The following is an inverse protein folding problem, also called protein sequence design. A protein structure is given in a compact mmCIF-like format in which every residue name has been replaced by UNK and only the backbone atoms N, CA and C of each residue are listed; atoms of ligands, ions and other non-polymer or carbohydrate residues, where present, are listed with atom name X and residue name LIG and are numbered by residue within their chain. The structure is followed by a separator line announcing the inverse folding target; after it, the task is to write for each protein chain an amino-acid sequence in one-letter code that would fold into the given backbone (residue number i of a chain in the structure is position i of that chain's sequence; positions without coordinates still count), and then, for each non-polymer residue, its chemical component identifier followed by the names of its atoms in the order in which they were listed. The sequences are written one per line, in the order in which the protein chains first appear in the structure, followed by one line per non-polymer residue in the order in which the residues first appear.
data_IF_190150339118
#
_entry.id   IF_190150339118
#
_cell.length_a   1.000
_cell.length_b   1.000
_cell.length_c   1.000
_cell.angle_alpha   90.00
_cell.angle_beta   90.00
_cell.angle_gamma   90.00
#
_symmetry.space_group_name_H-M   'P 1'
#
loop_
_entity.id
_entity.type
_entity.pdbx_description
1 polymer ?
#
# COMPACT_ATOMS: atom_id res chain seq x y z
N UNK A 1 -7.71 20.18 -9.20
CA UNK A 1 -7.98 19.16 -8.40
C UNK A 1 -6.75 18.61 -8.11
N UNK A 2 -5.57 18.65 -7.01
CA UNK A 2 -4.75 17.64 -6.92
C UNK A 2 -4.84 16.77 -6.70
N UNK A 3 -5.03 15.62 -7.20
CA UNK A 3 -4.91 14.00 -7.19
C UNK A 3 -3.51 13.74 -6.72
N UNK A 4 -2.98 14.18 -5.58
CA UNK A 4 -2.00 13.97 -5.05
C UNK A 4 -2.13 11.95 -4.36
N UNK A 5 -1.73 11.23 -5.77
CA UNK A 5 -1.54 10.28 -5.83
C UNK A 5 -0.45 9.68 -5.24
N UNK A 6 -0.59 8.67 -4.28
CA UNK A 6 0.51 8.25 -3.41
C UNK A 6 1.47 7.57 -4.51
N UNK A 7 2.54 7.38 -4.22
CA UNK A 7 3.74 6.57 -4.92
C UNK A 7 3.30 4.84 -5.36
N UNK A 8 2.92 4.29 -4.40
CA UNK A 8 1.82 3.42 -4.66
C UNK A 8 0.44 2.86 -5.39
N UNK A 9 0.15 4.08 -4.98
CA UNK A 9 -1.31 4.76 -5.63
C UNK A 9 -1.41 4.28 -7.28
N UNK A 10 -0.33 5.52 -7.81
CA UNK A 10 0.18 5.33 -8.94
C UNK A 10 0.49 4.37 -9.73
N UNK A 11 1.60 3.30 -9.04
CA UNK A 11 1.93 2.17 -9.62
C UNK A 11 1.29 1.42 -9.83
N UNK A 12 0.34 0.93 -8.83
CA UNK A 12 -1.26 0.01 -8.70
C UNK A 12 -1.67 0.55 -9.83
N UNK A 13 -2.62 2.06 -10.32
CA UNK A 13 -2.85 1.85 -11.25
C UNK A 13 -2.54 2.64 -12.51
N UNK A 14 -1.14 2.00 -12.77
CA UNK A 14 -0.62 1.92 -13.78
C UNK A 14 -0.65 0.60 -14.38
N UNK A 15 -0.66 -0.22 -13.80
CA UNK A 15 -0.85 -1.69 -13.44
C UNK A 15 -2.20 -2.36 -13.68
N UNK A 16 -3.67 -1.08 -13.51
CA UNK A 16 -4.55 -1.37 -13.27
C UNK A 16 -5.54 -1.97 -12.38
N UNK A 17 -4.55 -1.86 -11.38
CA UNK A 17 -5.00 -2.49 -10.00
C UNK A 17 -5.47 -0.81 -8.87
N UNK A 18 -6.33 -1.08 -8.32
CA UNK A 18 -6.70 -0.42 -7.67
C UNK A 18 -6.02 -1.32 -5.68
N UNK A 19 -6.12 -0.13 -5.23
CA UNK A 19 -5.19 -0.91 -3.68
C UNK A 19 -6.60 -1.72 -2.93
N UNK A 20 -7.88 -0.77 -2.85
CA UNK A 20 -8.65 -1.76 -1.86
C UNK A 20 -8.77 -2.93 -2.27
N UNK A 21 -8.80 -3.07 -4.21
CA UNK A 21 -9.24 -4.74 -4.76
C UNK A 21 -7.61 -5.09 -4.19
N UNK A 22 -6.43 -4.92 -4.10
CA UNK A 22 -4.96 -6.06 -3.94
C UNK A 22 -5.66 -5.98 -2.19
N UNK A 23 -5.96 -4.81 -1.42
CA UNK A 23 -6.14 -5.36 0.10
C UNK A 23 -7.16 -6.56 0.22
N UNK A 24 -8.27 -6.39 -0.29
CA UNK A 24 -9.42 -7.20 -0.29
C UNK A 24 -8.86 -8.81 -1.13
N UNK A 25 -8.19 -8.88 -2.23
CA UNK A 25 -7.12 -9.77 -2.89
C UNK A 25 -6.79 -10.99 -1.92
N UNK A 26 -5.40 -9.90 -0.69
CA UNK A 26 -5.01 -10.22 0.39
C UNK A 26 -5.59 -10.75 1.27
N UNK A 27 -6.74 -10.46 1.45
CA UNK A 27 -7.61 -10.81 2.82
C UNK A 27 -7.40 -9.75 3.96
N UNK A 28 -6.94 -8.81 3.83
CA UNK A 28 -6.64 -8.16 4.55
C UNK A 28 -7.69 -7.21 5.18
N UNK A 29 -7.98 -6.98 6.79
CA UNK A 29 -8.47 -6.16 7.51
C UNK A 29 -8.53 -4.65 6.99
N UNK A 30 -9.51 -3.87 7.44
CA UNK A 30 -9.44 -2.28 7.32
C UNK A 30 -8.11 -1.81 7.91
N UNK A 31 -8.32 -2.19 9.11
CA UNK A 31 -6.66 -1.54 10.06
C UNK A 31 -5.29 -1.82 9.18
N UNK A 32 -5.15 -3.17 8.29
CA UNK A 32 -4.26 -3.24 7.67
C UNK A 32 -4.52 -2.42 6.05
N UNK A 33 -5.06 -2.22 5.71
CA UNK A 33 -5.74 -0.96 4.63
C UNK A 33 -5.11 0.07 4.70
N UNK A 34 -5.40 0.69 6.41
CA UNK A 34 -4.98 2.04 6.97
C UNK A 34 -3.76 1.96 7.25
N UNK A 35 -3.02 1.18 7.70
CA UNK A 35 -1.77 1.08 7.91
C UNK A 35 -0.98 1.14 6.26
N UNK A 36 -1.23 0.80 5.48
CA UNK A 36 -0.63 0.84 3.97
C UNK A 36 -0.86 2.22 3.40
N UNK A 37 -2.22 3.01 3.59
CA UNK A 37 -2.37 4.06 3.47
C UNK A 37 -1.25 5.03 3.69
N UNK A 38 -1.03 4.88 5.27
CA UNK A 38 -0.12 5.24 6.24
C UNK A 38 1.27 5.32 5.55
N UNK A 39 1.73 4.34 5.18
CA UNK A 39 3.14 4.13 4.27
C UNK A 39 2.88 5.00 3.01
N UNK A 40 1.84 4.55 2.09
CA UNK A 40 1.96 5.05 0.95
C UNK A 40 2.14 6.89 0.71
N UNK A 41 1.86 7.13 1.87
CA UNK A 41 1.78 8.83 2.31
C UNK A 41 3.12 8.84 3.64
N UNK A 42 3.75 8.02 3.02
CA UNK A 42 5.04 8.05 4.52
C UNK A 42 5.04 8.69 5.49
N UNK A 43 3.85 8.57 6.37
CA UNK A 43 3.34 9.05 7.68
C UNK A 43 4.14 7.60 8.62
N UNK A 44 4.30 6.67 7.82
CA UNK A 44 5.01 5.41 8.52
C UNK A 44 5.67 4.78 7.83
N UNK A 45 7.04 4.66 7.97
CA UNK A 45 8.07 3.96 7.06
C UNK A 45 7.94 2.17 7.05
N UNK A 46 7.30 1.32 7.66
CA UNK A 46 7.11 -0.04 7.20
C UNK A 46 7.89 -0.56 8.19
N UNK A 47 8.99 -0.26 8.86
CA UNK A 47 10.27 -1.02 9.56
C UNK A 47 10.16 -2.25 10.38
N UNK A 48 8.93 -1.98 11.14
CA UNK A 48 8.46 -3.48 12.31
C UNK A 48 6.90 -3.78 12.49
N UNK A 49 6.89 -5.03 13.29
CA UNK A 49 5.44 -5.33 13.18
C UNK A 49 4.77 -5.67 11.73
N UNK A 50 3.26 -5.02 12.13
CA UNK A 50 2.48 -5.25 10.97
C UNK A 50 2.79 -4.92 9.68
N UNK A 51 3.36 -3.33 10.01
CA UNK A 51 3.89 -2.75 8.54
C UNK A 51 4.93 -3.03 7.58
N UNK A 52 6.09 -3.86 8.56
CA UNK A 52 6.81 -4.56 7.94
C UNK A 52 6.40 -5.58 7.32
N UNK A 53 5.39 -6.34 7.42
CA UNK A 53 4.94 -7.71 7.06
C UNK A 53 4.20 -7.05 5.65
N UNK A 54 3.22 -6.07 5.79
CA UNK A 54 2.53 -5.16 4.77
C UNK A 54 3.48 -5.03 3.49
N UNK A 55 4.27 -4.53 4.20
CA UNK A 55 5.15 -3.57 3.11
C UNK A 55 6.28 -4.81 2.42
N UNK A 56 6.33 -6.11 3.15
CA UNK A 56 7.23 -7.25 2.16
C UNK A 56 6.12 -7.28 1.34
N UNK A 57 4.86 -7.95 1.86
CA UNK A 57 4.03 -8.43 0.89
C UNK A 57 3.52 -7.19 -0.37
N UNK A 58 3.47 -6.17 -0.33
CA UNK A 58 3.99 -5.17 -1.26
C UNK A 58 4.87 -5.31 -2.42
N UNK A 59 5.89 -5.29 -1.82
CA UNK A 59 7.25 -5.42 -2.43
C UNK A 59 7.79 -6.81 -3.46
N UNK A 60 6.73 -8.10 -2.87
CA UNK A 60 6.69 -9.22 -3.08
C UNK A 60 5.65 -9.20 -4.92
N UNK A 61 4.41 -8.45 -5.06
CA UNK A 61 3.96 -8.32 -5.47
C UNK A 61 4.56 -6.80 -7.13
N UNK A 62 5.69 -6.48 -6.45
CA UNK A 62 6.14 -5.71 -6.91
C UNK A 62 6.01 -4.21 -6.98
N UNK A 63 5.29 -3.29 -6.05
CA UNK A 63 5.31 -1.99 -5.21
C UNK A 63 6.23 -2.07 -4.47
N UNK A 64 6.19 -0.41 -4.92
CA UNK A 64 7.13 0.33 -3.73
C UNK A 64 6.30 1.22 -2.93
N UNK A 65 6.84 1.40 -1.56
CA UNK A 65 6.12 2.19 -0.66
C UNK A 65 7.15 3.21 -0.42
N UNK A 66 6.60 4.76 0.31
CA UNK A 66 7.86 6.00 0.13
C UNK A 66 8.39 5.27 1.31
#
# INVERSE_FOLDING_TARGET
MRNNFTNLTEQMAKKGFKLRTWAKAKKLNESDYRLILNMSYGKTKGIRGRAKELREMLEKDGFKVA
#
